data_IF_116794432053
#
_entry.id   IF_116794432053
#
_cell.length_a   1.000
_cell.length_b   1.000
_cell.length_c   1.000
_cell.angle_alpha   90.00
_cell.angle_beta   90.00
_cell.angle_gamma   90.00
#
_symmetry.space_group_name_H-M   'P 1'
#
loop_
_entity.id
_entity.type
_entity.pdbx_description
1 polymer ?
#
# COMPACT_ATOMS: atom_id res chain seq x y z
N UNK A 1 -20.05 76.94 -14.31
CA UNK A 1 -19.40 76.32 -14.68
C UNK A 1 -18.71 75.26 -13.30
N UNK A 2 -19.06 73.94 -13.20
CA UNK A 2 -18.13 73.60 -12.34
C UNK A 2 -19.09 72.74 -11.17
N UNK A 3 -19.42 71.50 -11.33
CA UNK A 3 -20.66 71.04 -9.98
C UNK A 3 -20.02 69.83 -10.43
N UNK A 4 -19.29 69.26 -9.21
CA UNK A 4 -19.07 67.93 -8.75
C UNK A 4 -20.32 67.58 -7.88
N UNK A 5 -21.40 66.65 -7.41
CA UNK A 5 -21.62 66.06 -6.15
C UNK A 5 -22.32 64.66 -7.01
N UNK A 6 -21.84 63.63 -5.94
CA UNK A 6 -22.66 62.63 -5.03
C UNK A 6 -23.45 61.46 -5.85
N UNK A 7 -23.40 60.41 -6.04
CA UNK A 7 -24.24 58.54 -6.32
C UNK A 7 -24.46 58.60 -5.20
N UNK A 8 -26.00 58.62 -4.61
CA UNK A 8 -26.23 58.14 -3.81
C UNK A 8 -26.59 56.76 -3.63
N UNK A 9 -26.06 56.01 -2.41
CA UNK A 9 -26.44 54.70 -2.57
C UNK A 9 -28.14 54.39 -2.47
N UNK A 10 -28.20 53.34 -3.22
CA UNK A 10 -29.73 52.54 -3.16
C UNK A 10 -30.21 51.51 -2.47
N UNK A 11 -30.68 51.85 -1.47
CA UNK A 11 -31.37 50.27 -0.36
C UNK A 11 -31.16 49.15 -1.03
N UNK A 12 -31.47 47.95 -1.09
CA UNK A 12 -30.91 46.65 -1.59
C UNK A 12 -32.35 46.24 -1.66
N UNK A 13 -33.53 46.70 -0.60
CA UNK A 13 -34.45 46.00 0.05
C UNK A 13 -35.99 46.13 -0.80
N UNK A 14 -35.88 46.65 -2.01
CA UNK A 14 -36.89 46.39 -3.23
C UNK A 14 -37.42 46.19 -4.11
N UNK A 15 -36.40 44.73 -4.56
CA UNK A 15 -36.76 44.42 -6.13
C UNK A 15 -37.17 42.53 -5.66
N UNK A 16 -39.11 42.66 -6.13
CA UNK A 16 -39.35 41.43 -5.85
C UNK A 16 -38.75 40.46 -6.94
N UNK A 17 -37.69 40.59 -7.75
CA UNK A 17 -37.34 39.62 -8.67
C UNK A 17 -35.92 38.10 -8.00
N UNK A 18 -35.51 38.66 -6.75
CA UNK A 18 -34.52 38.55 -6.13
C UNK A 18 -34.55 36.98 -5.31
N UNK A 19 -35.49 35.98 -5.93
CA UNK A 19 -35.75 34.80 -4.62
C UNK A 19 -34.87 33.94 -5.41
N UNK A 20 -33.65 33.70 -5.26
CA UNK A 20 -32.60 32.68 -5.57
C UNK A 20 -31.61 32.71 -5.24
N UNK A 21 -31.91 33.10 -3.68
CA UNK A 21 -30.50 32.40 -3.14
C UNK A 21 -30.26 31.60 -3.03
N UNK A 22 -28.56 30.80 -3.62
CA UNK A 22 -28.41 29.98 -3.76
C UNK A 22 -28.27 28.86 -2.55
N UNK A 23 -28.95 28.07 -2.47
CA UNK A 23 -28.63 26.45 -2.05
C UNK A 23 -27.89 26.07 -3.59
N UNK A 24 -26.37 26.02 -3.30
CA UNK A 24 -25.50 25.19 -4.32
C UNK A 24 -26.73 23.85 -3.97
N UNK A 25 -27.02 23.76 -5.25
CA UNK A 25 -27.63 22.13 -4.85
C UNK A 25 -26.36 21.73 -5.98
N UNK A 26 -25.76 20.98 -4.80
CA UNK A 26 -24.67 19.23 -5.86
C UNK A 26 -25.51 18.92 -6.71
N UNK A 27 -25.27 19.20 -8.20
CA UNK A 27 -26.36 18.20 -9.04
C UNK A 27 -25.30 17.04 -8.86
N UNK A 28 -25.46 16.35 -7.97
CA UNK A 28 -25.31 14.94 -7.77
C UNK A 28 -26.00 14.02 -9.14
N UNK A 29 -25.04 14.11 -9.76
CA UNK A 29 -25.23 13.70 -11.41
C UNK A 29 -25.64 11.89 -11.20
N UNK A 30 -26.63 11.39 -10.95
CA UNK A 30 -26.53 9.61 -10.28
C UNK A 30 -26.34 9.01 -11.80
N UNK A 31 -25.38 9.28 -12.43
CA UNK A 31 -24.83 8.47 -13.60
C UNK A 31 -23.59 8.08 -14.25
N UNK A 32 -22.65 8.66 -12.73
CA UNK A 32 -21.41 8.21 -13.09
C UNK A 32 -20.56 7.29 -11.88
N UNK A 33 -21.96 6.97 -10.74
CA UNK A 33 -21.12 6.60 -9.65
C UNK A 33 -21.11 4.84 -10.16
N UNK A 34 -19.42 4.32 -9.88
CA UNK A 34 -19.28 2.70 -10.25
C UNK A 34 -20.54 2.07 -9.13
N UNK A 35 -20.68 0.66 -9.71
CA UNK A 35 -21.55 -0.28 -9.21
C UNK A 35 -20.83 -0.88 -8.82
N UNK A 36 -20.85 -1.19 -7.21
CA UNK A 36 -20.52 -2.64 -6.28
C UNK A 36 -20.68 -3.64 -6.65
N UNK A 37 -19.78 -4.67 -7.12
CA UNK A 37 -20.00 -6.05 -7.66
C UNK A 37 -19.79 -6.79 -6.80
N UNK A 38 -19.91 -7.28 -5.62
CA UNK A 38 -19.27 -8.05 -4.51
C UNK A 38 -18.03 -7.34 -3.98
N UNK A 39 -16.60 -7.96 -4.54
CA UNK A 39 -15.27 -7.17 -3.70
C UNK A 39 -15.33 -6.72 -5.26
N UNK A 40 -15.58 -5.92 -6.38
CA UNK A 40 -15.22 -5.42 -7.64
C UNK A 40 -15.94 -3.81 -7.46
N UNK A 41 -15.61 -2.97 -8.28
CA UNK A 41 -15.90 -1.94 -8.48
C UNK A 41 -15.94 -1.72 -10.56
N UNK A 42 -17.30 -1.75 -10.50
CA UNK A 42 -17.70 -1.87 -11.96
C UNK A 42 -17.97 -0.57 -12.76
N UNK A 43 -17.06 0.36 -13.15
CA UNK A 43 -17.97 1.34 -14.13
C UNK A 43 -18.39 1.35 -15.78
N UNK A 44 -18.97 2.34 -16.14
CA UNK A 44 -19.52 2.04 -17.83
C UNK A 44 -18.65 2.30 -18.87
N UNK A 45 -17.29 2.08 -18.21
CA UNK A 45 -16.54 1.48 -19.66
C UNK A 45 -16.26 -0.09 -20.13
N UNK A 46 -17.43 -0.98 -18.75
CA UNK A 46 -16.63 -2.24 -18.44
C UNK A 46 -15.41 -2.65 -17.72
N UNK A 47 -14.90 -1.12 -16.93
CA UNK A 47 -13.31 -1.57 -16.25
C UNK A 47 -13.52 -1.45 -15.31
N UNK A 48 -13.31 -2.96 -14.26
CA UNK A 48 -13.33 -3.88 -13.47
C UNK A 48 -12.43 -3.30 -12.53
N UNK A 49 -12.46 -3.23 -11.07
CA UNK A 49 -11.12 -3.06 -10.16
C UNK A 49 -11.99 -4.03 -9.33
N UNK A 50 -10.89 -5.32 -9.03
CA UNK A 50 -11.15 -6.30 -7.76
C UNK A 50 -10.56 -5.40 -6.41
N UNK A 51 -11.21 -5.29 -5.27
CA UNK A 51 -10.59 -4.47 -4.19
C UNK A 51 -10.33 -5.77 -3.33
N UNK A 52 -10.53 -6.91 -3.45
CA UNK A 52 -10.31 -8.10 -2.99
C UNK A 52 -11.31 -8.42 -1.46
N UNK A 53 -12.37 -7.36 -0.85
CA UNK A 53 -13.02 -7.70 -0.08
C UNK A 53 -14.24 -6.12 -0.20
N UNK A 54 -15.54 -6.88 0.64
CA UNK A 54 -16.70 -5.81 0.51
C UNK A 54 -16.37 -4.74 0.89
N UNK A 55 -15.23 -4.57 2.12
CA UNK A 55 -14.69 -3.74 3.39
C UNK A 55 -14.05 -3.19 2.79
N UNK A 56 -13.12 -2.93 1.57
CA UNK A 56 -11.93 -2.33 0.92
C UNK A 56 -13.29 -1.35 -0.05
N UNK A 57 -14.26 -2.32 -0.71
CA UNK A 57 -15.13 -1.48 -1.27
C UNK A 57 -16.22 -0.38 -0.60
N UNK A 58 -16.46 -0.45 0.32
CA UNK A 58 -16.75 0.12 1.54
C UNK A 58 -16.33 1.46 2.12
N UNK A 59 -15.17 0.91 2.29
CA UNK A 59 -14.08 1.53 2.68
C UNK A 59 -13.22 3.23 1.74
N UNK A 60 -13.44 2.70 0.37
CA UNK A 60 -13.10 3.26 -0.59
C UNK A 60 -14.15 4.48 -0.89
N UNK A 61 -15.23 3.87 -1.09
CA UNK A 61 -16.18 4.71 -1.68
C UNK A 61 -17.07 5.50 -0.19
N UNK A 62 -16.32 5.91 1.13
CA UNK A 62 -16.92 6.60 2.14
C UNK A 62 -15.50 7.67 1.86
N UNK A 63 -14.59 7.59 0.84
CA UNK A 63 -13.56 8.36 1.14
C UNK A 63 -13.74 9.89 0.18
N UNK A 64 -13.73 11.20 0.99
CA UNK A 64 -13.97 12.68 0.02
C UNK A 64 -13.09 11.92 -1.26
N UNK A 65 -13.61 12.74 -2.50
CA UNK A 65 -12.83 12.86 -3.97
C UNK A 65 -14.05 11.75 -5.01
N UNK A 66 -13.71 11.49 -5.90
CA UNK A 66 -14.72 10.85 -6.96
C UNK A 66 -14.10 9.74 -7.03
N UNK A 67 -14.53 8.50 -7.78
CA UNK A 67 -14.72 7.02 -7.21
C UNK A 67 -13.25 6.43 -7.64
N UNK A 68 -12.46 7.13 -9.32
CA UNK A 68 -11.17 7.12 -9.31
C UNK A 68 -10.22 7.57 -8.92
N UNK A 69 -10.17 8.31 -8.39
CA UNK A 69 -9.19 9.06 -7.20
C UNK A 69 -9.88 9.82 -6.05
N UNK A 70 -8.52 9.59 -5.27
CA UNK A 70 -8.97 10.04 -3.89
C UNK A 70 -7.63 11.08 -3.39
N UNK A 71 -7.86 11.91 -1.94
CA UNK A 71 -6.62 12.22 -1.45
C UNK A 71 -5.97 11.47 -0.87
N UNK A 72 -5.06 11.97 -0.34
CA UNK A 72 -3.99 10.84 0.04
C UNK A 72 -4.20 11.06 1.68
N UNK A 73 -4.38 12.36 2.23
CA UNK A 73 -4.90 12.86 3.25
C UNK A 73 -6.16 12.38 3.94
N UNK A 74 -6.57 12.49 2.74
CA UNK A 74 -8.25 11.68 3.14
C UNK A 74 -8.65 10.02 2.93
N UNK A 75 -7.50 9.52 2.47
CA UNK A 75 -7.15 7.85 2.83
C UNK A 75 -6.86 7.93 4.04
N UNK A 76 -5.36 8.53 5.02
CA UNK A 76 -5.07 8.77 5.83
C UNK A 76 -6.19 8.70 7.08
N UNK A 77 -6.79 9.97 6.53
CA UNK A 77 -7.90 10.20 7.88
C UNK A 77 -9.38 9.46 8.05
N UNK A 78 -9.42 8.87 7.18
CA UNK A 78 -10.29 7.31 6.49
C UNK A 78 -10.31 6.33 7.58
N UNK A 79 -8.77 6.11 7.32
CA UNK A 79 -8.06 5.14 8.57
C UNK A 79 -8.10 5.05 9.79
N UNK A 80 -7.68 6.45 10.24
CA UNK A 80 -7.28 6.97 10.81
C UNK A 80 -9.18 6.66 12.01
N UNK A 81 -9.92 7.21 11.41
CA UNK A 81 -11.63 6.97 11.73
C UNK A 81 -12.42 5.63 11.86
N UNK A 82 -11.61 4.67 10.88
CA UNK A 82 -11.99 3.54 10.80
C UNK A 82 -11.27 2.62 11.92
N UNK A 83 -10.14 3.14 12.63
CA UNK A 83 -9.01 2.22 13.09
C UNK A 83 -8.76 2.78 14.49
N UNK A 84 -9.11 3.25 15.04
CA UNK A 84 -9.18 5.02 16.09
C UNK A 84 -7.73 3.88 17.26
N UNK A 85 -7.80 3.04 17.61
CA UNK A 85 -6.89 2.25 18.82
C UNK A 85 -5.19 2.14 17.66
N UNK A 86 -5.30 2.34 16.92
CA UNK A 86 -4.33 2.48 15.63
C UNK A 86 -3.07 4.07 16.04
N UNK A 87 -1.95 3.77 16.54
CA UNK A 87 -1.20 4.56 16.44
C UNK A 87 -0.68 5.02 14.97
N UNK A 88 -1.03 6.08 14.11
CA UNK A 88 -0.48 6.71 13.06
C UNK A 88 0.81 7.28 12.66
N UNK A 89 1.73 6.54 13.36
CA UNK A 89 3.20 7.61 13.45
C UNK A 89 3.28 7.98 11.48
N UNK A 90 4.42 9.18 11.92
CA UNK A 90 4.66 9.69 11.03
C UNK A 90 5.38 8.33 9.87
N UNK A 91 6.34 7.33 10.39
CA UNK A 91 6.92 6.61 9.48
C UNK A 91 6.19 5.57 8.63
N UNK A 92 4.86 5.56 9.80
CA UNK A 92 3.80 4.36 9.00
C UNK A 92 3.45 5.76 8.17
N UNK A 93 2.73 6.79 7.91
CA UNK A 93 2.16 7.52 6.57
C UNK A 93 3.31 8.15 5.77
N UNK A 94 4.38 7.97 6.13
CA UNK A 94 5.67 8.44 5.06
C UNK A 94 5.71 6.82 4.49
N UNK A 95 5.48 5.37 4.87
CA UNK A 95 5.53 4.14 4.28
C UNK A 95 4.73 4.07 3.39
N UNK A 96 3.15 4.08 3.94
CA UNK A 96 2.20 4.44 3.02
C UNK A 96 2.17 5.22 1.91
N UNK A 97 2.79 6.72 1.91
CA UNK A 97 2.58 7.38 0.71
C UNK A 97 3.95 7.19 -0.03
N UNK A 98 4.80 6.21 0.17
CA UNK A 98 5.75 5.80 -0.37
C UNK A 98 5.25 4.53 -1.19
N UNK A 99 4.93 3.55 -0.67
CA UNK A 99 4.00 2.38 -1.26
C UNK A 99 2.98 2.77 -2.45
N UNK A 100 2.25 3.78 -2.32
CA UNK A 100 1.22 4.90 -3.04
C UNK A 100 2.11 5.36 -4.04
N UNK A 101 3.29 5.86 -4.17
CA UNK A 101 3.66 6.42 -4.96
C UNK A 101 2.79 8.10 -5.08
N UNK A 102 2.79 8.65 -3.72
CA UNK A 102 1.57 9.38 -4.05
C UNK A 102 2.83 11.18 -3.50
N UNK A 103 4.23 10.91 -3.75
CA UNK A 103 4.73 11.76 -3.72
C UNK A 103 5.28 12.64 -4.77
N UNK A 104 4.79 12.11 -6.30
CA UNK A 104 5.41 12.33 -7.38
C UNK A 104 3.77 13.33 -7.62
N UNK A 105 2.44 13.10 -7.80
CA UNK A 105 1.31 13.71 -8.23
C UNK A 105 0.69 14.44 -6.79
N UNK A 106 0.90 15.51 -6.89
CA UNK A 106 -0.72 16.53 -6.24
C UNK A 106 -1.39 16.25 -5.02
N UNK A 107 -0.48 15.41 -3.99
CA UNK A 107 -0.99 14.16 -3.23
C UNK A 107 -2.31 13.48 -3.74
N UNK A 108 -3.07 13.63 -4.89
CA UNK A 108 -3.92 12.29 -5.51
C UNK A 108 -3.48 10.33 -5.14
N UNK A 109 -4.22 9.95 -4.78
CA UNK A 109 -4.06 8.58 -5.42
C UNK A 109 -5.42 8.23 -6.17
N UNK A 110 -4.32 6.76 -7.36
CA UNK A 110 -5.93 6.11 -7.81
C UNK A 110 -6.44 5.09 -7.12
N UNK A 111 -7.40 4.51 -7.51
CA UNK A 111 -8.00 3.20 -7.46
C UNK A 111 -7.42 2.21 -7.63
N UNK A 112 -6.61 2.30 -8.67
CA UNK A 112 -5.46 1.37 -9.06
C UNK A 112 -4.62 1.13 -7.89
N UNK A 113 -3.59 2.37 -7.36
CA UNK A 113 -2.81 1.93 -6.83
C UNK A 113 -3.11 1.55 -5.12
N UNK A 114 -4.38 2.03 -5.07
CA UNK A 114 -5.32 1.26 -4.06
C UNK A 114 -5.82 0.14 -3.72
N UNK A 115 -5.89 -0.60 -5.24
CA UNK A 115 -6.51 -1.77 -5.08
C UNK A 115 -5.01 -3.05 -4.93
N UNK A 116 -3.86 -2.35 -5.35
CA UNK A 116 -2.40 -3.04 -5.66
C UNK A 116 -1.58 -2.66 -3.82
N UNK A 117 -2.08 -1.77 -3.19
CA UNK A 117 -1.93 -1.56 -1.33
C UNK A 117 -2.92 -2.34 -0.83
N UNK A 118 -3.84 -2.75 -1.09
CA UNK A 118 -4.87 -3.69 -0.09
C UNK A 118 -4.65 -5.20 -0.99
N UNK A 119 -3.86 -5.22 -1.92
CA UNK A 119 -3.71 -6.49 -2.62
C UNK A 119 -2.34 -7.04 -2.01
N UNK A 120 -1.49 -6.42 -1.67
CA UNK A 120 -0.39 -6.73 -0.82
C UNK A 120 -0.49 -6.99 0.31
N UNK A 121 -0.96 -5.99 0.74
CA UNK A 121 -1.07 -6.34 2.55
C UNK A 121 -2.28 -6.28 3.00
N UNK A 122 -3.54 -6.15 2.44
CA UNK A 122 -4.78 -6.24 2.92
C UNK A 122 -5.33 -7.44 2.76
N UNK A 123 -6.86 -7.67 3.38
CA UNK A 123 -8.00 -6.42 2.97
C UNK A 123 -7.97 -5.44 4.74
N UNK A 124 -8.46 -4.66 4.42
CA UNK A 124 -9.44 -3.75 5.44
C UNK A 124 -10.30 -4.16 6.48
N UNK A 125 -9.94 -5.54 6.41
CA UNK A 125 -11.15 -6.29 7.61
C UNK A 125 -10.65 -6.14 9.02
N UNK A 126 -11.55 -5.85 9.97
CA UNK A 126 -11.98 -5.33 10.99
C UNK A 126 -11.15 -6.70 11.90
N UNK A 127 -10.05 -6.65 12.79
CA UNK A 127 -9.98 -7.67 13.31
C UNK A 127 -9.90 -6.80 15.20
N UNK A 128 -9.38 -7.74 16.14
CA UNK A 128 -9.00 -7.53 17.79
C UNK A 128 -7.54 -8.32 18.13
N UNK A 129 -6.90 -7.69 18.51
CA UNK A 129 -5.69 -8.07 18.97
C UNK A 129 -5.51 -7.16 19.84
N UNK A 130 -5.53 -8.02 21.29
CA UNK A 130 -4.97 -7.70 22.85
C UNK A 130 -6.07 -7.17 23.02
N UNK A 131 -7.28 -6.99 22.74
CA UNK A 131 -8.43 -5.89 22.41
C UNK A 131 -8.15 -4.91 22.08
N UNK A 132 -7.70 -4.29 21.31
CA UNK A 132 -8.10 -3.44 20.23
C UNK A 132 -7.79 -3.63 18.55
N UNK A 133 -8.52 -2.55 18.33
CA UNK A 133 -9.40 -3.16 16.79
C UNK A 133 -7.97 -2.17 15.77
N UNK A 134 -8.52 -3.09 15.04
CA UNK A 134 -7.07 -2.88 13.90
C UNK A 134 -7.93 -3.59 12.52
N UNK A 135 -7.12 -3.59 11.58
CA UNK A 135 -6.38 -4.49 9.77
C UNK A 135 -5.62 -5.07 9.48
N UNK A 136 -5.60 -6.13 8.87
CA UNK A 136 -4.62 -7.02 8.24
C UNK A 136 -3.69 -5.89 7.56
N UNK A 137 -4.39 -5.31 7.12
CA UNK A 137 -2.99 -3.70 6.13
C UNK A 137 -2.53 -3.52 7.07
N UNK A 138 -2.74 -2.73 8.23
CA UNK A 138 -2.35 -1.89 9.27
C UNK A 138 -1.18 -2.72 10.17
N UNK A 139 -1.61 -4.00 10.08
CA UNK A 139 -0.76 -4.76 10.95
C UNK A 139 0.45 -5.22 9.93
N UNK A 140 0.30 -5.42 8.98
CA UNK A 140 1.28 -6.23 7.94
C UNK A 140 2.44 -5.09 7.82
N UNK A 141 1.84 -4.15 7.33
CA UNK A 141 2.85 -2.93 7.21
C UNK A 141 3.36 -2.62 9.05
N UNK A 142 3.00 -2.72 10.17
CA UNK A 142 3.59 -2.46 11.38
C UNK A 142 4.94 -3.81 11.39
N UNK A 143 4.22 -4.95 11.20
CA UNK A 143 5.00 -6.37 11.00
C UNK A 143 6.97 -5.99 10.43
N UNK A 144 5.95 -5.70 8.85
CA UNK A 144 7.00 -5.40 7.98
C UNK A 144 8.04 -4.49 8.72
N UNK A 145 7.75 -3.42 9.18
CA UNK A 145 8.55 -2.95 9.65
C UNK A 145 9.32 -2.97 10.73
N UNK A 146 9.05 -3.38 11.66
CA UNK A 146 9.75 -3.88 13.04
C UNK A 146 10.33 -4.87 12.53
N UNK A 147 10.39 -5.50 11.35
CA UNK A 147 10.83 -6.95 11.06
C UNK A 147 11.76 -7.27 9.88
N UNK A 148 12.26 -5.92 9.12
CA UNK A 148 12.37 -5.87 7.69
C UNK A 148 13.52 -5.83 7.73
N UNK A 149 14.62 -5.29 9.23
CA UNK A 149 15.80 -4.62 9.09
C UNK A 149 16.63 -6.05 9.56
N UNK A 150 17.65 -6.20 8.63
CA UNK A 150 18.48 -7.29 8.89
C UNK A 150 20.00 -6.51 9.39
N UNK A 151 20.90 -7.52 10.10
CA UNK A 151 22.30 -6.78 10.27
C UNK A 151 22.90 -6.83 8.62
N UNK A 152 23.72 -5.56 8.07
CA UNK A 152 24.50 -5.81 7.09
C UNK A 152 25.45 -5.94 6.70
N UNK A 153 26.55 -6.14 6.13
CA UNK A 153 28.03 -5.98 6.12
C UNK A 153 28.85 -5.20 6.70
N UNK A 154 28.35 -4.06 6.54
CA UNK A 154 28.98 -2.91 7.25
C UNK A 154 28.22 -2.40 8.38
N UNK A 155 27.69 -3.22 8.99
CA UNK A 155 27.28 -3.58 10.33
C UNK A 155 26.38 -1.52 10.75
N UNK A 156 25.44 -1.62 9.93
CA UNK A 156 24.34 -0.59 9.74
C UNK A 156 23.22 -1.63 9.83
N UNK A 157 22.49 -2.13 10.43
CA UNK A 157 20.80 -2.50 9.75
C UNK A 157 20.42 -1.88 8.51
N UNK A 158 19.71 -3.17 7.47
CA UNK A 158 19.63 -2.77 6.30
C UNK A 158 17.88 -3.36 5.82
N UNK A 159 17.15 -2.78 5.46
CA UNK A 159 16.40 -3.11 5.22
C UNK A 159 16.28 -4.05 3.86
N UNK A 160 15.71 -5.49 3.97
CA UNK A 160 15.19 -6.31 2.89
C UNK A 160 14.28 -6.05 1.85
N UNK A 161 13.38 -5.01 2.41
CA UNK A 161 11.88 -4.89 1.67
C UNK A 161 12.73 -3.67 0.89
N UNK A 162 12.20 -3.79 -0.56
CA UNK A 162 12.63 -2.86 -1.60
C UNK A 162 10.94 -1.54 -2.11
N UNK A 163 10.72 -2.86 -1.99
CA UNK A 163 9.14 -2.05 -2.38
C UNK A 163 8.93 -2.08 -3.98
N UNK A 164 8.56 -1.21 -4.65
CA UNK A 164 8.84 -0.45 -5.76
C UNK A 164 10.29 -0.80 -6.41
N UNK A 165 10.59 -1.89 -6.97
CA UNK A 165 11.73 -1.59 -7.58
C UNK A 165 11.43 -2.90 -9.25
N UNK A 166 12.08 -2.71 -10.18
CA UNK A 166 12.10 -3.51 -11.54
C UNK A 166 12.63 -4.51 -10.93
N UNK A 167 12.54 -6.00 -12.48
CA UNK A 167 13.41 -6.67 -12.00
C UNK A 167 14.50 -6.35 -12.61
N UNK A 168 14.85 -5.49 -13.73
CA UNK A 168 16.24 -5.18 -14.23
C UNK A 168 17.00 -4.01 -13.21
N UNK A 169 16.46 -3.05 -12.52
CA UNK A 169 17.09 -2.66 -11.09
C UNK A 169 17.54 -3.70 -10.21
N UNK A 170 16.71 -4.39 -9.80
CA UNK A 170 17.41 -5.66 -9.16
C UNK A 170 18.01 -6.62 -9.49
N UNK A 171 18.33 -6.67 -10.94
CA UNK A 171 19.23 -7.82 -10.99
C UNK A 171 20.82 -7.01 -11.50
N UNK A 172 20.26 -5.65 -11.25
CA UNK A 172 21.54 -4.72 -11.89
C UNK A 172 22.52 -4.48 -10.29
N UNK A 173 21.91 -4.46 -9.18
CA UNK A 173 21.81 -4.17 -7.63
C UNK A 173 22.57 -5.33 -7.33
N UNK A 174 22.15 -6.46 -7.09
CA UNK A 174 22.47 -8.13 -7.19
C UNK A 174 23.54 -8.35 -8.11
N UNK A 175 24.24 -8.04 -9.16
CA UNK A 175 25.29 -8.74 -10.12
C UNK A 175 26.58 -8.19 -9.52
N UNK A 176 27.30 -9.36 -9.54
CA UNK A 176 28.36 -9.67 -8.55
C UNK A 176 28.36 -9.24 -7.10
N UNK A 177 27.20 -9.37 -6.38
CA UNK A 177 26.78 -9.35 -5.15
C UNK A 177 27.43 -10.78 -4.48
N UNK A 178 27.71 -10.85 -3.34
CA UNK A 178 27.92 -11.96 -2.15
C UNK A 178 26.65 -13.19 -2.57
N UNK A 179 26.60 -14.14 -3.21
CA UNK A 179 25.34 -15.24 -3.40
C UNK A 179 24.78 -15.00 -1.61
N UNK A 180 23.83 -15.21 -1.62
CA UNK A 180 22.18 -14.90 -0.54
C UNK A 180 22.32 -13.55 -0.06
N UNK A 181 23.09 -12.43 -1.08
CA UNK A 181 22.51 -11.28 -0.80
C UNK A 181 21.35 -11.04 -1.73
N UNK A 182 20.24 -11.02 -0.82
CA UNK A 182 18.71 -10.87 -1.55
C UNK A 182 17.90 -9.09 -1.17
N UNK A 183 17.10 -9.44 -1.56
CA UNK A 183 15.79 -8.21 -1.66
C UNK A 183 14.53 -8.46 -2.27
N UNK A 184 12.98 -8.23 -1.56
CA UNK A 184 12.04 -8.60 -1.97
C UNK A 184 11.62 -7.19 -2.45
N UNK A 185 10.66 -7.21 -3.39
CA UNK A 185 10.07 -6.07 -4.33
C UNK A 185 8.71 -6.83 -4.75
N UNK A 186 7.53 -5.99 -4.99
CA UNK A 186 6.68 -5.90 -5.85
C UNK A 186 6.80 -7.03 -7.21
N UNK A 187 5.84 -7.41 -7.20
CA UNK A 187 5.79 -8.77 -8.61
C UNK A 187 5.10 -7.80 -9.75
N UNK A 188 5.66 -7.42 -10.50
CA UNK A 188 5.33 -6.36 -11.69
C UNK A 188 4.36 -7.18 -12.24
N UNK A 189 4.34 -8.42 -12.75
CA UNK A 189 3.65 -9.38 -13.80
C UNK A 189 2.21 -9.67 -12.61
N UNK A 190 2.38 -9.66 -11.32
CA UNK A 190 1.02 -10.15 -10.66
C UNK A 190 1.08 -9.15 -9.57
N UNK A 191 0.98 -7.66 -9.68
CA UNK A 191 0.93 -6.91 -8.39
C UNK A 191 -1.09 -6.63 -8.29
N UNK A 192 -1.61 -6.82 -9.52
CA UNK A 192 -3.23 -7.11 -9.05
C UNK A 192 -3.60 -8.46 -8.02
N UNK A 193 -2.41 -9.53 -8.15
CA UNK A 193 -2.78 -10.48 -7.16
C UNK A 193 -1.86 -10.33 -5.86
N UNK A 194 -1.48 -9.38 -5.57
CA UNK A 194 -0.65 -8.85 -4.08
C UNK A 194 0.37 -9.54 -4.16
N UNK A 195 0.87 -9.88 -5.20
CA UNK A 195 2.48 -10.88 -5.00
C UNK A 195 3.94 -10.06 -5.08
N UNK A 196 4.49 -10.63 -4.71
CA UNK A 196 5.95 -10.50 -4.66
C UNK A 196 7.31 -10.90 -5.28
N UNK A 197 8.34 -11.02 -5.52
CA UNK A 197 9.33 -11.21 -6.15
C UNK A 197 10.33 -11.12 -5.39
N UNK A 198 11.06 -12.33 -4.90
CA UNK A 198 12.29 -12.31 -4.48
C UNK A 198 13.49 -12.41 -5.30
N UNK A 199 14.63 -11.39 -5.24
CA UNK A 199 15.83 -11.43 -5.91
C UNK A 199 16.81 -11.69 -5.30
N UNK A 200 17.58 -12.78 -5.71
CA UNK A 200 18.52 -12.96 -4.79
C UNK A 200 20.23 -13.17 -5.95
N UNK A 201 21.52 -13.07 -5.32
CA UNK A 201 22.55 -13.07 -5.70
C UNK A 201 22.73 -14.86 -5.84
N UNK A 202 23.52 -15.54 -6.76
CA UNK A 202 24.08 -16.87 -6.65
C UNK A 202 25.02 -17.03 -7.06
N UNK A 203 25.80 -18.23 -6.70
CA UNK A 203 27.12 -18.03 -7.27
C UNK A 203 27.85 -18.13 -8.08
N UNK A 204 26.57 -18.15 -9.49
CA UNK A 204 27.43 -18.40 -10.80
C UNK A 204 27.14 -16.22 -11.21
N UNK A 205 26.85 -15.58 -10.24
CA UNK A 205 27.22 -14.15 -10.43
C UNK A 205 26.09 -13.41 -11.06
N UNK A 206 25.32 -14.66 -11.28
CA UNK A 206 24.09 -14.09 -11.91
C UNK A 206 22.46 -14.23 -11.19
N UNK A 207 22.05 -12.97 -10.58
CA UNK A 207 20.42 -12.77 -10.11
C UNK A 207 19.78 -13.87 -10.59
N UNK A 208 19.10 -14.34 -9.47
CA UNK A 208 17.66 -14.92 -9.45
C UNK A 208 17.33 -14.90 -9.32
N UNK A 209 15.78 -14.74 -9.73
CA UNK A 209 13.92 -14.51 -9.36
C UNK A 209 13.05 -15.76 -9.25
N UNK A 210 12.55 -15.52 -7.56
CA UNK A 210 11.17 -16.24 -7.41
C UNK A 210 10.19 -15.27 -7.13
N UNK A 211 9.09 -16.47 -7.49
CA UNK A 211 7.61 -15.80 -7.28
C UNK A 211 7.43 -16.03 -5.80
N UNK A 212 6.57 -15.08 -5.28
CA UNK A 212 5.96 -14.94 -3.90
C UNK A 212 4.61 -14.88 -3.84
N UNK A 213 3.62 -16.16 -4.13
CA UNK A 213 2.47 -15.65 -4.56
C UNK A 213 1.87 -15.27 -3.28
N UNK A 214 0.82 -14.03 -3.26
CA UNK A 214 -0.23 -13.57 -2.91
C UNK A 214 -1.56 -14.51 -3.31
N UNK A 215 -2.09 -13.86 -1.42
CA UNK A 215 -4.03 -14.52 -2.39
C UNK A 215 -4.76 -13.81 -1.54
N UNK A 216 -4.70 -12.59 -1.39
CA UNK A 216 -5.49 -11.11 -0.89
C UNK A 216 -7.28 -11.46 -0.59
N UNK A 217 -7.45 -12.36 -1.22
CA UNK A 217 -8.91 -13.09 -1.38
C UNK A 217 -9.19 -14.05 -0.09
N UNK A 218 -8.07 -14.70 0.32
CA UNK A 218 -8.12 -15.80 1.06
C UNK A 218 -7.36 -15.40 2.46
N UNK A 219 -6.87 -14.45 2.19
CA UNK A 219 -6.73 -13.58 3.20
C UNK A 219 -7.56 -13.60 4.83
N UNK A 220 -7.18 -13.69 6.07
CA UNK A 220 -8.05 -13.84 6.88
C UNK A 220 -9.19 -14.61 6.95
N UNK A 221 -9.44 -15.69 5.69
CA UNK A 221 -10.51 -16.63 5.82
C UNK A 221 -10.37 -17.41 6.96
N UNK A 222 -11.39 -17.31 7.61
CA UNK A 222 -11.11 -18.77 8.79
C UNK A 222 -9.86 -19.19 9.73
N UNK A 223 -9.03 -17.82 10.28
CA UNK A 223 -7.86 -18.08 10.64
C UNK A 223 -7.75 -16.45 11.66
N UNK A 224 -8.02 -17.03 13.35
CA UNK A 224 -7.69 -15.62 14.18
C UNK A 224 -6.43 -14.66 13.54
N UNK A 225 -5.37 -15.42 13.19
CA UNK A 225 -4.04 -14.86 12.78
C UNK A 225 -3.83 -14.18 11.71
N UNK A 226 -3.35 -12.82 11.35
CA UNK A 226 -3.59 -11.98 10.43
C UNK A 226 -3.08 -12.52 9.51
N UNK A 227 -3.22 -13.14 8.46
CA UNK A 227 -2.51 -13.92 6.99
C UNK A 227 -2.87 -13.76 5.82
N UNK A 228 -1.94 -12.74 5.18
CA UNK A 228 -1.67 -13.08 4.12
C UNK A 228 -1.75 -13.85 3.09
N UNK A 229 -1.89 -14.79 3.09
CA UNK A 229 -1.76 -16.40 2.63
C UNK A 229 -0.76 -17.04 1.69
N UNK A 230 0.48 -15.91 2.03
CA UNK A 230 1.66 -15.76 0.92
C UNK A 230 1.98 -17.59 0.80
N UNK A 231 2.54 -17.72 -0.79
CA UNK A 231 3.23 -18.93 -1.38
C UNK A 231 4.65 -18.79 -1.44
N UNK A 232 5.58 -19.49 -1.14
CA UNK A 232 6.68 -19.27 -1.77
C UNK A 232 6.59 -20.15 -3.42
N UNK A 233 7.05 -19.55 -4.51
CA UNK A 233 6.82 -19.97 -5.70
C UNK A 233 8.05 -21.21 -5.85
N UNK A 234 8.93 -21.26 -4.92
CA UNK A 234 10.05 -22.31 -5.20
C UNK A 234 9.82 -23.25 -4.63
N UNK A 235 8.93 -23.57 -3.70
CA UNK A 235 8.18 -24.76 -2.52
C UNK A 235 7.23 -25.44 -3.58
N UNK A 236 7.27 -26.81 -3.84
CA UNK A 236 6.00 -27.29 -4.04
C UNK A 236 5.13 -27.71 -2.80
N UNK A 237 5.53 -27.47 -2.10
CA UNK A 237 4.65 -27.76 -0.68
C UNK A 237 3.65 -26.99 -0.92
N UNK A 238 2.39 -27.08 -0.54
CA UNK A 238 1.21 -25.95 -0.26
C UNK A 238 1.87 -24.80 0.99
N UNK A 239 2.28 -24.62 1.45
CA UNK A 239 2.76 -24.00 2.70
C UNK A 239 2.37 -22.51 2.52
N UNK A 240 1.62 -21.86 3.48
CA UNK A 240 1.53 -20.43 3.63
C UNK A 240 1.86 -20.07 4.78
N UNK A 241 2.41 -18.70 4.26
CA UNK A 241 3.00 -17.82 5.14
C UNK A 241 2.31 -16.77 5.84
N UNK A 242 1.90 -15.97 6.99
CA UNK A 242 1.02 -15.18 7.58
C UNK A 242 1.41 -13.64 6.95
N UNK A 243 3.09 -13.24 6.53
CA UNK A 243 3.21 -11.95 6.58
C UNK A 243 4.67 -12.74 5.61
N UNK A 244 5.14 -11.18 5.34
CA UNK A 244 6.53 -11.46 4.55
C UNK A 244 7.57 -11.75 5.25
N UNK A 245 7.76 -11.20 6.48
CA UNK A 245 8.98 -11.32 7.95
C UNK A 245 8.91 -12.38 8.38
N UNK A 246 7.64 -13.11 8.69
CA UNK A 246 7.40 -14.58 8.65
C UNK A 246 7.95 -15.96 7.95
N UNK A 247 7.45 -15.95 6.67
CA UNK A 247 8.09 -15.99 5.41
C UNK A 247 10.04 -16.07 5.28
N UNK A 248 10.39 -14.94 5.51
CA UNK A 248 11.42 -14.74 5.10
C UNK A 248 12.15 -15.70 6.38
N UNK A 249 12.09 -15.06 7.51
CA UNK A 249 12.93 -15.74 8.82
C UNK A 249 12.25 -17.32 9.30
N UNK A 250 11.30 -18.12 8.54
CA UNK A 250 10.92 -19.11 8.84
C UNK A 250 11.53 -20.10 7.57
N UNK A 251 11.68 -19.62 6.77
CA UNK A 251 11.74 -20.23 5.16
C UNK A 251 13.17 -19.85 4.73
N UNK A 252 13.14 -18.36 4.15
CA UNK A 252 14.11 -17.78 3.02
C UNK A 252 15.52 -18.06 3.71
N UNK A 253 15.51 -17.79 5.13
CA UNK A 253 16.77 -17.72 6.11
C UNK A 253 17.47 -19.13 6.04
N UNK A 254 16.30 -20.17 6.31
CA UNK A 254 16.75 -21.54 7.00
C UNK A 254 16.88 -22.72 5.82
N UNK A 255 16.26 -22.23 4.70
CA UNK A 255 16.64 -23.36 3.35
C UNK A 255 16.63 -22.48 1.76
N UNK A 256 17.32 -23.58 1.49
CA UNK A 256 17.67 -23.06 0.13
C UNK A 256 16.56 -22.13 -0.85
N UNK A 257 16.96 -21.36 -1.76
CA UNK A 257 15.83 -20.89 -2.62
C UNK A 257 15.15 -21.69 -3.67
N UNK A 258 15.75 -22.48 -4.23
CA UNK A 258 15.81 -23.86 -5.17
C UNK A 258 16.56 -25.62 -4.83
N UNK A 259 15.80 -26.13 -5.03
CA UNK A 259 16.15 -27.37 -4.88
C UNK A 259 17.63 -28.03 -5.26
N UNK A 260 17.94 -27.00 -6.49
CA UNK A 260 19.37 -27.37 -6.99
C UNK A 260 20.55 -25.79 -6.18
N UNK A 261 20.14 -25.41 -5.52
CA UNK A 261 21.00 -24.68 -4.92
C UNK A 261 21.33 -24.82 -3.89
N UNK A 262 22.16 -24.22 -2.81
CA UNK A 262 22.96 -24.11 -1.35
C UNK A 262 22.91 -22.70 -1.18
N UNK A 263 22.28 -21.69 -1.74
CA UNK A 263 21.94 -20.42 -1.15
C UNK A 263 21.02 -20.14 -0.70
N UNK A 264 21.04 -18.96 0.77
CA UNK A 264 19.46 -19.00 1.16
C UNK A 264 19.70 -17.16 1.43
N UNK A 265 19.03 -16.38 1.94
CA UNK A 265 18.33 -15.37 1.89
C UNK A 265 19.31 -15.20 3.36
N UNK A 266 20.61 -14.63 3.10
CA UNK A 266 21.59 -14.58 3.95
C UNK A 266 21.60 -12.84 4.09
N UNK A 267 21.80 -12.06 3.53
CA UNK A 267 21.91 -10.64 3.54
C UNK A 267 21.18 -9.82 2.79
N UNK A 268 20.79 -8.85 3.16
CA UNK A 268 19.85 -7.77 2.84
C UNK A 268 20.28 -7.05 1.96
N UNK A 269 20.51 -6.40 0.50
CA UNK A 269 20.80 -5.63 -0.32
C UNK A 269 20.79 -4.35 0.14
N UNK A 270 21.80 -3.79 -0.17
CA UNK A 270 22.50 -2.47 0.14
C UNK A 270 21.38 -1.19 -0.26
N UNK A 271 21.55 -0.13 0.19
CA UNK A 271 20.98 1.38 -0.46
C UNK A 271 19.48 0.93 -1.36
N UNK A 272 18.58 0.37 -0.76
CA UNK A 272 17.06 -0.11 -1.16
C UNK A 272 16.29 1.28 -0.76
N UNK A 273 15.65 1.39 -2.07
CA UNK A 273 14.27 2.65 -2.30
C UNK A 273 14.13 3.10 -0.82
N UNK A 274 13.69 1.86 0.42
CA UNK A 274 12.51 2.37 1.60
C UNK A 274 13.48 2.52 2.62
N UNK A 275 15.06 2.42 2.45
CA UNK A 275 15.45 1.95 3.47
C UNK A 275 15.57 3.44 4.31
N UNK A 276 15.26 4.57 3.74
CA UNK A 276 15.73 5.74 4.55
C UNK A 276 14.30 5.62 5.39
N UNK A 277 13.25 5.32 5.05
CA UNK A 277 11.34 5.01 5.60
C UNK A 277 12.19 4.29 7.12
N UNK A 278 13.08 3.16 6.67
CA UNK A 278 12.79 2.06 7.99
C UNK A 278 14.26 2.38 8.59
N UNK A 279 14.98 3.16 8.27
CA UNK A 279 16.05 3.79 9.38
C UNK A 279 15.45 4.96 10.21
N UNK A 280 14.59 5.52 9.41
CA UNK A 280 14.02 6.49 11.00
C UNK A 280 14.39 6.72 12.66
N UNK A 281 14.59 7.51 13.08
CA UNK A 281 14.14 6.53 14.41
C UNK A 281 13.06 7.68 15.24
N UNK A 282 12.49 6.38 16.23
CA UNK A 282 10.84 6.50 16.49
C UNK A 282 10.95 7.86 17.12
N UNK A 283 11.74 8.79 17.14
CA UNK A 283 12.05 9.97 18.24
C UNK A 283 11.36 11.39 17.59
N UNK A 284 11.71 11.27 15.92
CA UNK A 284 11.32 12.35 14.84
C UNK A 284 9.69 12.35 14.46
N UNK A 285 8.83 12.15 15.85
CA UNK A 285 7.42 12.41 15.37
C UNK A 285 6.65 13.78 15.89
N UNK A 286 7.33 14.59 15.48
CA UNK A 286 6.19 15.67 15.24
C UNK A 286 5.70 16.43 13.71
#
# INVERSE_FOLDING_TARGET
>A
MGSTKEVCAVNPESDPNNLYYGKQYIIYNPSQDPVQNGSCLLFRRNTEYDLHSKENVRFWLNLNGNAENKKFPDLVAGLRKSFPDVKFTCRLVKLMAALLRTYEEDGYLSLSSFCRLVGWFGPLNRCSINGRQTCILLKNLEVLFEKSMLPSRLGVPESWFAGHMTQTEAWTLLKGAVPGTFLIRFSESQAENGSFALSIATDNGEPENVSILGDPRTASLGNPMLNLALRYGGDDDNCRYPDLPTLVATRLKKHPFHSDHVERCILPCPCLPLAYIFNMPAGNET
#
